data_IF_023926468509
#
_entry.id   IF_023926468509
#
_cell.length_a   1.000
_cell.length_b   1.000
_cell.length_c   1.000
_cell.angle_alpha   90.00
_cell.angle_beta   90.00
_cell.angle_gamma   90.00
#
_symmetry.space_group_name_H-M   'P 1'
#
loop_
_entity.id
_entity.type
_entity.pdbx_description
1 polymer ?
#
# COMPACT_ATOMS: atom_id res chain seq x y z
N UNK A 1 -2.24 -52.10 -19.81
CA UNK A 1 -3.49 -51.16 -20.11
C UNK A 1 -4.31 -51.14 -18.85
N UNK A 2 -4.20 -51.66 -18.20
CA UNK A 2 -4.96 -51.03 -16.99
C UNK A 2 -3.86 -50.23 -15.94
N UNK A 3 -2.77 -50.40 -15.69
CA UNK A 3 -1.97 -49.04 -15.39
C UNK A 3 -2.13 -47.74 -15.84
N UNK A 4 -2.02 -47.63 -17.26
CA UNK A 4 -2.74 -46.63 -18.06
C UNK A 4 -3.72 -45.85 -17.86
N UNK A 5 -4.94 -46.63 -17.58
CA UNK A 5 -6.39 -46.06 -17.34
C UNK A 5 -6.83 -45.38 -15.64
N UNK A 6 -5.55 -46.22 -14.60
CA UNK A 6 -5.52 -45.99 -13.35
C UNK A 6 -5.03 -44.60 -13.49
N UNK A 7 -3.72 -44.51 -14.05
CA UNK A 7 -3.04 -42.70 -13.95
C UNK A 7 -3.66 -42.27 -14.47
N UNK A 8 -4.31 -42.26 -16.14
CA UNK A 8 -5.57 -40.82 -15.99
C UNK A 8 -6.43 -40.51 -15.46
N UNK A 9 -6.99 -41.95 -14.31
CA UNK A 9 -8.23 -41.64 -13.62
C UNK A 9 -7.89 -40.58 -12.30
N UNK A 10 -6.14 -40.80 -11.67
CA UNK A 10 -6.11 -40.34 -10.92
C UNK A 10 -5.79 -38.99 -11.43
N UNK A 11 -5.08 -38.69 -12.82
CA UNK A 11 -5.00 -37.02 -13.46
C UNK A 11 -6.32 -36.40 -13.26
N UNK A 12 -7.13 -37.18 -13.72
CA UNK A 12 -8.55 -36.25 -13.45
C UNK A 12 -8.66 -36.44 -12.61
N UNK A 13 -8.87 -36.88 -11.93
CA UNK A 13 -9.80 -36.57 -10.24
C UNK A 13 -9.03 -35.43 -9.16
N UNK A 14 -7.62 -35.41 -9.74
CA UNK A 14 -6.58 -34.67 -9.24
C UNK A 14 -7.10 -33.01 -10.19
N UNK A 15 -7.18 -33.60 -11.24
CA UNK A 15 -7.18 -31.92 -12.25
C UNK A 15 -8.91 -31.37 -11.62
N UNK A 16 -9.94 -31.97 -11.43
CA UNK A 16 -10.86 -31.59 -10.74
C UNK A 16 -11.46 -31.26 -9.76
N UNK A 17 -10.46 -31.59 -8.45
CA UNK A 17 -10.47 -31.25 -7.13
C UNK A 17 -9.31 -30.14 -6.48
N UNK A 18 -8.46 -30.40 -7.51
CA UNK A 18 -7.13 -28.83 -7.40
C UNK A 18 -7.38 -27.68 -7.12
N UNK A 19 -8.65 -26.94 -7.56
CA UNK A 19 -9.54 -25.86 -6.96
C UNK A 19 -10.13 -25.52 -5.94
N UNK A 20 -10.64 -27.23 -5.18
CA UNK A 20 -11.16 -27.03 -4.11
C UNK A 20 -9.95 -27.07 -2.89
N UNK A 21 -8.98 -28.31 -2.67
CA UNK A 21 -7.55 -28.16 -2.64
C UNK A 21 -7.03 -27.21 -2.25
N UNK A 22 -6.97 -25.90 -3.08
CA UNK A 22 -6.84 -24.86 -2.88
C UNK A 22 -7.21 -23.44 -2.28
N UNK A 23 -8.68 -23.55 -2.47
CA UNK A 23 -9.51 -22.97 -1.67
C UNK A 23 -10.08 -23.40 -0.19
N UNK A 24 -9.38 -24.39 0.20
CA UNK A 24 -9.27 -24.86 1.69
C UNK A 24 -8.83 -23.41 2.68
N UNK A 25 -9.94 -23.69 3.79
CA UNK A 25 -9.52 -22.41 5.08
C UNK A 25 -8.41 -22.11 5.96
N UNK A 26 -7.10 -23.32 5.32
CA UNK A 26 -6.01 -23.44 5.88
C UNK A 26 -4.98 -22.55 5.02
N UNK A 27 -5.21 -22.63 3.87
CA UNK A 27 -4.77 -21.72 2.93
C UNK A 27 -5.35 -20.13 2.93
N UNK A 28 -6.53 -19.43 3.52
CA UNK A 28 -7.36 -18.53 3.60
C UNK A 28 -6.16 -17.28 3.99
N UNK A 29 -6.07 -16.10 3.33
CA UNK A 29 -4.59 -15.44 4.01
C UNK A 29 -5.07 -14.36 4.96
N UNK A 30 -4.30 -14.26 6.01
CA UNK A 30 -4.56 -14.08 7.51
C UNK A 30 -3.79 -12.70 7.67
N UNK A 31 -4.21 -11.44 8.56
CA UNK A 31 -3.28 -10.48 8.42
C UNK A 31 -1.85 -10.85 9.11
N UNK A 32 -1.71 -11.93 10.08
CA UNK A 32 -0.32 -12.48 10.57
C UNK A 32 0.70 -13.17 9.68
N UNK A 33 -0.16 -13.91 8.42
CA UNK A 33 0.35 -14.42 7.34
C UNK A 33 1.29 -13.04 6.62
N UNK A 34 1.11 -12.01 6.47
CA UNK A 34 1.83 -10.86 5.52
C UNK A 34 2.77 -10.42 6.82
N UNK A 35 4.23 -10.08 5.94
CA UNK A 35 4.85 -10.14 6.85
C UNK A 35 5.58 -8.38 6.60
N UNK A 36 5.94 -7.40 6.29
CA UNK A 36 5.94 -5.95 5.71
C UNK A 36 7.62 -5.82 6.15
N UNK A 37 8.22 -4.93 5.05
CA UNK A 37 9.98 -4.83 4.88
C UNK A 37 10.09 -3.64 4.68
N UNK A 38 10.26 -2.66 5.04
CA UNK A 38 10.86 -2.07 6.28
C UNK A 38 9.36 -2.13 7.14
N UNK A 39 9.88 -1.98 8.35
CA UNK A 39 9.10 -1.87 9.38
C UNK A 39 8.59 -0.38 9.08
N UNK A 40 7.37 -0.46 9.39
CA UNK A 40 6.24 1.11 9.38
C UNK A 40 6.93 2.59 9.56
N UNK A 41 7.29 3.38 9.30
CA UNK A 41 7.91 4.57 9.77
C UNK A 41 7.02 5.37 10.70
N UNK A 42 7.76 5.82 12.15
CA UNK A 42 7.06 6.14 13.25
C UNK A 42 5.79 7.28 12.63
N UNK A 43 5.78 8.23 11.60
CA UNK A 43 5.21 9.13 11.58
C UNK A 43 3.91 8.66 10.79
N UNK A 44 3.68 7.66 10.43
CA UNK A 44 2.58 6.73 10.21
C UNK A 44 1.66 6.47 11.58
N UNK A 45 0.73 6.87 12.05
CA UNK A 45 0.38 6.42 13.14
C UNK A 45 -1.38 5.28 12.52
N UNK A 46 -1.60 5.28 11.50
CA UNK A 46 -2.66 4.15 11.35
C UNK A 46 -1.92 3.03 10.71
N UNK A 47 -1.63 1.23 11.02
CA UNK A 47 -1.49 0.38 10.75
C UNK A 47 -1.31 0.19 9.59
N UNK A 48 -0.97 0.15 8.31
CA UNK A 48 -0.85 0.10 7.05
C UNK A 48 -1.39 -1.34 6.58
N UNK A 49 -0.99 -2.62 6.90
CA UNK A 49 -1.19 -3.30 6.88
C UNK A 49 -2.61 -3.97 6.96
N UNK A 50 -2.86 -3.25 8.55
CA UNK A 50 -4.39 -3.43 8.92
C UNK A 50 -5.73 -3.01 8.37
N UNK A 51 -5.13 -1.58 7.49
CA UNK A 51 -5.88 -0.93 6.51
C UNK A 51 -5.80 -1.60 5.42
N UNK A 52 -5.10 -1.59 4.33
CA UNK A 52 -4.91 -2.37 3.40
C UNK A 52 -5.65 -3.77 3.04
N UNK A 53 -5.47 -4.35 4.26
CA UNK A 53 -6.12 -5.57 4.80
C UNK A 53 -7.62 -5.64 4.50
N UNK A 54 -8.11 -4.99 4.99
CA UNK A 54 -9.50 -4.24 5.33
C UNK A 54 -10.22 -3.83 3.99
N UNK A 55 -9.42 -2.72 3.37
CA UNK A 55 -9.97 -2.00 2.50
C UNK A 55 -10.30 -2.63 1.61
N UNK A 56 -8.92 -3.48 1.29
CA UNK A 56 -8.90 -4.53 -0.12
C UNK A 56 -9.59 -5.80 -0.11
N UNK A 57 -9.94 -6.09 1.55
CA UNK A 57 -10.72 -7.21 1.52
C UNK A 57 -9.84 -8.28 1.06
N UNK A 58 -8.49 -8.60 1.90
CA UNK A 58 -7.83 -9.55 1.36
C UNK A 58 -8.16 -10.79 1.89
N UNK A 59 -8.60 -10.97 3.28
CA UNK A 59 -9.15 -12.37 3.59
C UNK A 59 -10.24 -12.82 2.64
N UNK A 60 -10.32 -11.96 1.63
CA UNK A 60 -11.32 -13.87 0.71
C UNK A 60 -10.30 -14.24 -0.04
N UNK A 61 -8.86 -14.27 0.20
CA UNK A 61 -8.10 -14.11 -1.01
C UNK A 61 -7.18 -15.39 -0.42
N UNK A 62 -6.76 -16.11 -1.11
CA UNK A 62 -5.51 -17.40 -0.81
C UNK A 62 -4.25 -17.56 -0.79
N UNK A 63 -3.52 -18.20 -0.26
CA UNK A 63 -1.88 -18.53 -0.05
C UNK A 63 -1.67 -19.18 -1.52
N UNK A 64 -2.70 -20.36 -1.68
CA UNK A 64 -2.34 -20.69 -3.25
C UNK A 64 -2.89 -20.31 -4.51
N UNK A 65 -3.13 -18.79 -4.38
CA UNK A 65 -3.90 -17.82 -5.46
C UNK A 65 -2.13 -17.97 -6.46
N UNK A 66 -2.40 -18.01 -7.49
CA UNK A 66 -0.90 -17.53 -8.30
C UNK A 66 -1.12 -16.03 -8.51
N UNK A 67 -1.95 -15.47 -8.77
CA UNK A 67 -2.23 -14.06 -8.49
C UNK A 67 -1.74 -13.19 -7.44
N UNK A 68 -1.91 -13.76 -6.39
CA UNK A 68 -1.90 -13.04 -4.61
C UNK A 68 -0.80 -12.28 -5.34
N UNK A 69 0.59 -12.51 -5.45
CA UNK A 69 1.31 -11.95 -5.32
C UNK A 69 1.33 -10.23 -6.31
N UNK A 70 0.67 -10.19 -7.17
CA UNK A 70 0.49 -9.44 -7.98
C UNK A 70 -0.61 -8.46 -6.73
N UNK A 71 -1.93 -9.01 -6.34
CA UNK A 71 -3.23 -8.60 -6.05
C UNK A 71 -2.71 -7.61 -4.56
N UNK A 72 -1.48 -8.33 -4.00
CA UNK A 72 -0.75 -7.65 -3.30
C UNK A 72 0.11 -6.24 -3.25
N UNK A 73 0.45 -6.52 -4.11
CA UNK A 73 1.37 -5.11 -4.68
C UNK A 73 0.41 -4.29 -5.34
N UNK A 74 -0.71 -4.74 -6.15
CA UNK A 74 -1.81 -3.31 -6.19
C UNK A 74 -2.31 -2.84 -5.37
N UNK A 75 -2.69 -3.88 -3.94
CA UNK A 75 -3.66 -3.49 -3.08
C UNK A 75 -2.62 -2.40 -2.05
N UNK A 76 -1.65 -3.03 -2.19
CA UNK A 76 -0.76 -1.76 -1.48
C UNK A 76 -0.26 -0.24 -1.98
N UNK A 77 -0.15 -0.16 -3.17
CA UNK A 77 0.24 0.52 -4.10
C UNK A 77 -0.96 1.90 -3.93
N UNK A 78 -1.91 1.35 -3.51
CA UNK A 78 -3.21 2.44 -3.64
C UNK A 78 -3.61 2.83 -1.80
N UNK A 79 -2.09 2.43 -1.26
CA UNK A 79 -2.73 3.00 -0.17
C UNK A 79 -1.58 4.68 -0.13
N UNK A 80 -1.88 5.66 -0.10
CA UNK A 80 -1.29 7.26 0.13
C UNK A 80 0.00 7.45 0.68
N UNK A 81 0.44 6.67 1.78
CA UNK A 81 1.46 6.13 2.40
C UNK A 81 3.14 5.67 1.76
N UNK A 82 2.17 5.09 0.91
CA UNK A 82 3.29 3.66 0.20
C UNK A 82 3.44 4.57 -1.69
N UNK A 83 4.79 4.76 -1.64
CA UNK A 83 5.71 4.75 -2.85
C UNK A 83 5.76 3.96 -3.78
N UNK A 84 6.22 2.95 -3.33
CA UNK A 84 5.89 1.61 -4.23
C UNK A 84 5.65 0.27 -3.58
N UNK A 85 5.98 -0.79 -4.42
CA UNK A 85 6.33 -2.36 -3.30
C UNK A 85 7.01 -2.99 -4.82
N UNK A 86 8.27 -2.99 -4.38
CA UNK A 86 9.88 -3.70 -4.67
C UNK A 86 9.87 -4.94 -5.05
N UNK A 87 8.92 -5.82 -3.88
CA UNK A 87 9.27 -6.94 -3.98
C UNK A 87 7.49 -7.80 -3.49
N UNK A 88 7.13 -9.20 -3.85
CA UNK A 88 5.98 -9.69 -3.30
C UNK A 88 6.59 -10.99 -3.26
N UNK A 89 6.89 -11.70 -2.44
CA UNK A 89 7.76 -13.44 -2.26
C UNK A 89 6.60 -14.35 -1.01
N UNK A 90 6.02 -14.85 -1.85
CA UNK A 90 5.27 -16.48 -1.26
C UNK A 90 6.00 -17.30 -0.35
N UNK A 91 5.88 -17.59 0.96
CA UNK A 91 6.02 -18.80 1.64
C UNK A 91 5.20 -19.44 2.05
N UNK A 92 5.48 -20.63 2.35
CA UNK A 92 4.79 -21.88 2.52
C UNK A 92 3.60 -21.61 3.73
N UNK A 93 3.89 -20.60 4.77
CA UNK A 93 3.09 -20.09 5.67
C UNK A 93 2.49 -18.54 5.67
N UNK A 94 3.13 -17.36 4.61
CA UNK A 94 2.54 -16.59 4.43
C UNK A 94 3.14 -16.12 3.00
N UNK A 95 2.75 -14.73 3.45
CA UNK A 95 3.87 -13.56 2.32
C UNK A 95 4.53 -12.65 2.43
N UNK A 96 5.51 -12.34 2.56
CA UNK A 96 6.52 -11.10 2.17
C UNK A 96 6.30 -9.69 1.38
N UNK A 97 6.32 -8.71 1.92
CA UNK A 97 6.22 -7.71 1.32
C UNK A 97 6.89 -6.61 1.37
N UNK A 98 7.62 -6.02 0.32
CA UNK A 98 8.52 -4.96 0.87
C UNK A 98 8.24 -3.87 -0.36
N UNK A 99 8.00 -2.94 1.44
CA UNK A 99 7.20 -1.46 0.35
C UNK A 99 8.60 -0.51 0.64
N UNK A 100 8.18 0.73 -0.30
CA UNK A 100 8.85 2.18 -0.49
C UNK A 100 8.02 2.74 0.63
N UNK A 101 7.87 3.26 1.61
CA UNK A 101 6.70 3.95 2.23
C UNK A 101 7.66 5.68 1.56
N UNK A 102 6.39 7.06 1.49
CA UNK A 102 6.99 8.02 1.18
C UNK A 102 7.41 8.54 2.56
N UNK A 103 7.78 10.16 2.24
CA UNK A 103 8.58 10.61 3.39
C UNK A 103 8.36 11.93 2.59
N UNK A 104 7.45 12.72 3.85
CA UNK A 104 7.19 13.60 3.78
C UNK A 104 8.48 14.72 3.80
N UNK A 105 8.43 15.60 2.93
CA UNK A 105 9.63 16.71 3.11
C UNK A 105 9.04 18.35 3.25
N UNK A 106 8.03 18.50 2.89
CA UNK A 106 7.48 19.61 3.12
C UNK A 106 6.31 19.63 3.74
N UNK A 107 5.90 20.76 4.13
CA UNK A 107 4.62 20.98 4.43
C UNK A 107 3.93 22.19 3.59
N UNK A 108 2.66 22.49 3.15
CA UNK A 108 2.29 22.99 2.00
C UNK A 108 1.26 24.18 2.61
N UNK A 109 1.49 25.43 3.09
CA UNK A 109 0.48 25.78 4.03
C UNK A 109 -0.51 26.83 2.69
N UNK A 110 -2.13 25.92 2.85
CA UNK A 110 -3.49 26.81 2.09
C UNK A 110 -4.13 27.61 3.40
N UNK A 111 -3.77 28.36 2.49
CA UNK A 111 -5.24 29.46 3.22
C UNK A 111 -6.47 30.01 2.58
N UNK A 112 -7.81 29.46 3.31
CA UNK A 112 -8.77 29.33 2.93
C UNK A 112 -9.68 30.16 3.73
N UNK A 113 -11.01 30.91 3.09
CA UNK A 113 -11.58 31.84 4.39
C UNK A 113 -12.03 30.65 5.46
N UNK A 114 -12.13 30.18 5.57
CA UNK A 114 -12.82 29.07 6.90
C UNK A 114 -11.32 28.79 7.55
N UNK A 115 -9.67 28.84 7.14
CA UNK A 115 -8.74 28.77 8.11
C UNK A 115 -7.48 28.18 7.40
N UNK A 116 -6.58 28.34 7.90
CA UNK A 116 -5.12 27.72 7.27
C UNK A 116 -5.09 26.06 7.57
N UNK A 117 -4.57 25.50 6.67
CA UNK A 117 -4.64 23.90 6.32
C UNK A 117 -3.07 23.32 5.93
N UNK A 118 -2.62 22.82 6.36
CA UNK A 118 -1.74 22.42 6.04
C UNK A 118 -1.22 20.65 5.64
N UNK A 119 -0.72 20.60 4.51
CA UNK A 119 -0.71 19.73 3.87
C UNK A 119 0.59 18.97 3.28
N UNK A 120 1.04 17.75 3.53
CA UNK A 120 2.11 17.43 3.86
C UNK A 120 2.52 16.79 2.50
N UNK A 121 3.74 16.92 1.62
CA UNK A 121 3.83 16.65 0.68
C UNK A 121 5.35 15.33 0.82
N UNK A 122 5.58 14.79 0.01
CA UNK A 122 6.89 13.88 -0.61
C UNK A 122 7.61 14.69 -1.60
N UNK A 123 8.78 14.24 -1.76
CA UNK A 123 9.90 14.76 -3.09
C UNK A 123 9.14 14.91 -3.94
N UNK A 124 7.79 14.07 -4.48
CA UNK A 124 7.10 14.43 -5.85
C UNK A 124 6.12 14.96 -5.84
N UNK A 125 5.93 16.10 -4.89
CA UNK A 125 4.99 16.49 -4.22
C UNK A 125 3.42 15.48 -4.36
N UNK A 126 3.70 14.38 -4.15
CA UNK A 126 2.48 13.39 -3.54
C UNK A 126 1.85 14.39 -2.63
N UNK A 127 0.72 14.69 -2.03
CA UNK A 127 -0.44 14.74 -1.17
C UNK A 127 -0.23 13.46 -0.22
N UNK A 128 0.53 13.75 1.30
CA UNK A 128 0.08 13.09 1.98
C UNK A 128 -0.78 12.84 3.35
N UNK A 129 -1.32 12.00 4.10
CA UNK A 129 -2.41 12.48 4.83
C UNK A 129 -2.20 13.11 5.98
N UNK A 130 -3.33 14.18 5.68
CA UNK A 130 -2.39 15.29 6.99
C UNK A 130 -2.97 14.62 8.59
N UNK A 131 -3.65 13.55 8.31
CA UNK A 131 -3.98 13.13 10.29
C UNK A 131 -2.91 11.80 10.82
N UNK A 132 -2.12 11.31 9.64
CA UNK A 132 -0.91 11.04 10.37
C UNK A 132 0.13 11.10 10.74
N UNK A 133 0.32 12.60 10.80
CA UNK A 133 0.98 13.69 11.93
C UNK A 133 0.76 13.86 12.86
N UNK A 134 2.02 13.94 14.04
CA UNK A 134 1.46 14.77 15.32
C UNK A 134 2.18 16.37 14.96
N UNK A 135 1.19 17.13 15.76
CA UNK A 135 1.34 18.39 15.22
C UNK A 135 2.94 19.31 16.11
N UNK A 136 4.28 18.08 16.59
CA UNK A 136 4.96 17.87 17.08
C UNK A 136 6.21 17.82 15.94
N UNK A 137 5.93 16.80 14.96
CA UNK A 137 6.55 16.98 13.69
C UNK A 137 6.12 17.74 13.13
N UNK A 138 5.09 18.39 13.07
CA UNK A 138 4.98 19.43 11.67
C UNK A 138 6.05 20.58 11.66
N UNK A 139 6.38 21.04 12.56
CA UNK A 139 7.21 22.23 13.28
C UNK A 139 8.44 21.73 12.00
N UNK A 140 9.38 20.49 12.19
CA UNK A 140 10.28 20.44 11.68
C UNK A 140 10.91 20.55 10.35
N UNK A 141 9.32 20.54 9.53
CA UNK A 141 9.17 20.50 7.97
C UNK A 141 9.16 21.81 7.33
N UNK A 142 9.67 21.73 6.07
CA UNK A 142 10.08 23.03 5.75
C UNK A 142 8.33 23.56 5.06
N UNK A 143 8.11 25.22 5.38
CA UNK A 143 7.08 25.32 5.22
C UNK A 143 6.74 25.90 3.95
N UNK A 144 5.91 25.87 2.82
CA UNK A 144 5.85 25.96 1.36
C UNK A 144 4.48 26.82 1.31
N UNK A 145 4.60 28.05 1.64
CA UNK A 145 3.47 29.20 1.20
C UNK A 145 3.14 28.88 -0.13
N UNK A 146 2.06 28.82 -0.57
CA UNK A 146 0.89 28.50 -1.80
C UNK A 146 -0.12 29.44 -1.69
N UNK A 147 -0.60 30.30 -2.88
CA UNK A 147 -1.08 31.28 -2.64
C UNK A 147 -2.94 30.66 -2.90
N UNK A 148 -3.53 30.21 -2.53
CA UNK A 148 -5.03 30.05 -2.26
C UNK A 148 -5.24 28.67 -3.15
N UNK A 149 -4.57 27.61 -3.62
CA UNK A 149 -4.79 26.72 -4.78
C UNK A 149 -4.62 25.37 -3.72
N UNK A 150 -6.26 24.88 -3.05
CA UNK A 150 -5.84 23.53 -2.84
C UNK A 150 -5.17 22.22 -3.70
N UNK A 151 -5.01 21.25 -3.39
CA UNK A 151 -3.89 20.13 -4.56
C UNK A 151 -5.74 19.71 -5.47
N UNK A 152 -5.06 19.85 -6.87
CA UNK A 152 -5.99 19.11 -7.41
C UNK A 152 -6.39 18.06 -7.61
N UNK A 153 -5.51 17.15 -6.87
CA UNK A 153 -5.98 15.80 -6.75
C UNK A 153 -6.27 15.16 -5.38
N UNK A 154 -6.84 14.14 -5.28
CA UNK A 154 -6.96 13.71 -3.73
C UNK A 154 -5.92 13.15 -3.12
N UNK A 155 -5.52 12.84 -1.74
CA UNK A 155 -4.50 12.30 -0.75
C UNK A 155 -3.51 11.26 -1.39
N UNK A 156 -2.69 10.78 -2.02
CA UNK A 156 -1.94 10.29 -3.09
C UNK A 156 -1.50 10.74 -4.30
N UNK A 157 -2.54 11.67 -4.72
CA UNK A 157 -2.05 12.13 -5.92
C UNK A 157 -1.24 13.42 -5.47
N UNK A 158 -0.39 13.66 -6.72
CA UNK A 158 0.80 14.95 -6.86
C UNK A 158 -0.26 16.03 -7.02
N UNK A 159 0.31 17.10 -6.45
CA UNK A 159 -0.40 18.64 -6.13
C UNK A 159 -0.53 18.82 -7.17
N UNK A 160 -0.05 18.67 -9.05
CA UNK A 160 -0.71 19.41 -9.88
C UNK A 160 -0.12 20.36 -10.16
N UNK A 161 0.91 21.02 -9.41
CA UNK A 161 1.44 22.52 -9.61
C UNK A 161 3.32 22.42 -9.42
N UNK A 162 3.72 23.10 -10.53
CA UNK A 162 5.32 23.00 -11.19
C UNK A 162 5.95 23.87 -10.02
N UNK A 163 5.43 24.58 -8.60
CA UNK A 163 5.97 25.65 -7.69
C UNK A 163 6.17 24.44 -6.77
N UNK A 164 5.55 23.73 -6.42
CA UNK A 164 4.80 22.89 -5.25
C UNK A 164 6.11 21.75 -5.39
N UNK A 165 6.20 20.86 -6.64
CA UNK A 165 7.09 20.00 -6.91
C UNK A 165 8.63 20.50 -7.30
N UNK A 166 8.69 21.53 -7.15
CA UNK A 166 10.47 22.46 -7.48
C UNK A 166 10.11 22.30 -5.78
N UNK A 167 9.46 23.14 -5.36
CA UNK A 167 9.66 23.36 -3.65
C UNK A 167 9.83 21.89 -2.85
N UNK A 168 8.98 20.63 -3.03
CA UNK A 168 9.41 19.93 -2.29
C UNK A 168 10.80 19.04 -2.98
N UNK A 169 11.25 18.94 -4.00
CA UNK A 169 12.53 19.00 -4.59
C UNK A 169 13.60 19.35 -3.82
N UNK A 170 13.26 20.58 -3.48
CA UNK A 170 14.84 21.72 -2.73
C UNK A 170 14.86 21.09 -1.13
N UNK A 171 12.80 20.77 -0.57
CA UNK A 171 13.11 20.59 0.85
C UNK A 171 13.61 19.11 0.88
N UNK A 172 13.74 17.89 0.07
CA UNK A 172 14.26 16.51 -0.31
C UNK A 172 15.51 16.68 0.19
#
# INVERSE_FOLDING_TARGET
AVLAIFVIALAIGWYINKDKVAKQPQYQLKLEMIALSPKQPKWIKTDVLTKVFADQKLEDQYLTDRKLATQLRDAFLLHSCVAGVTKVSKRPDGVDVQLVYRHPVAMVVVKLDNGTFLYPVDEQAVVLPPGQFHSEDIVNYLRVNHDFVPPAGQIGDSWGDDKIVKAAKVAA
#
